data_IF_546429513358
#
_entry.id   IF_546429513358
#
_cell.length_a   1.000
_cell.length_b   1.000
_cell.length_c   1.000
_cell.angle_alpha   90.00
_cell.angle_beta   90.00
_cell.angle_gamma   90.00
#
_symmetry.space_group_name_H-M   'P 1'
#
loop_
_entity.id
_entity.type
_entity.pdbx_description
1 polymer ?
#
# COMPACT_ATOMS: atom_id res chain seq x y z
N UNK A 1 -14.49 -10.06 -1.68
CA UNK A 1 -13.20 -9.48 -2.78
C UNK A 1 -13.64 -9.37 -4.29
N UNK A 2 -14.55 -9.82 -4.61
CA UNK A 2 -15.22 -9.66 -5.81
C UNK A 2 -15.99 -7.78 -6.18
N UNK A 3 -16.27 -7.82 -4.81
CA UNK A 3 -17.46 -6.58 -5.24
C UNK A 3 -16.22 -5.67 -5.04
N UNK A 4 -15.34 -5.48 -4.13
CA UNK A 4 -14.28 -4.68 -4.06
C UNK A 4 -13.54 -4.19 -5.64
N UNK A 5 -13.69 -5.98 -6.32
CA UNK A 5 -12.93 -5.70 -7.40
C UNK A 5 -14.03 -4.74 -9.17
N UNK A 6 -15.29 -5.06 -8.41
CA UNK A 6 -16.08 -4.42 -9.46
C UNK A 6 -15.93 -2.99 -9.40
N UNK A 7 -15.46 -2.69 -8.35
CA UNK A 7 -15.32 -0.96 -7.79
C UNK A 7 -14.36 -0.47 -8.35
N UNK A 8 -13.19 -1.51 -8.65
CA UNK A 8 -11.87 -0.87 -8.79
C UNK A 8 -12.16 -0.66 -9.98
N UNK A 9 -12.58 -1.88 -10.88
CA UNK A 9 -12.32 -1.49 -12.17
C UNK A 9 -13.32 -0.73 -12.96
N UNK A 10 -14.54 -0.09 -12.12
CA UNK A 10 -15.89 0.87 -13.10
C UNK A 10 -14.81 2.39 -12.35
N UNK A 11 -13.95 2.29 -11.07
CA UNK A 11 -13.18 3.10 -11.28
C UNK A 11 -11.81 3.52 -11.66
N UNK A 12 -11.29 2.51 -12.56
CA UNK A 12 -10.17 2.50 -13.10
C UNK A 12 -10.15 2.23 -14.40
N UNK A 13 -11.12 1.88 -15.26
CA UNK A 13 -11.61 1.35 -16.57
C UNK A 13 -10.79 -0.09 -16.40
N UNK A 14 -11.09 -0.88 -15.49
CA UNK A 14 -10.21 -2.14 -15.39
C UNK A 14 -11.20 -3.42 -15.55
N UNK A 15 -10.13 -4.78 -16.39
CA UNK A 15 -11.80 -5.96 -16.11
C UNK A 15 -11.44 -6.82 -15.32
N UNK A 16 -10.81 -6.36 -14.02
CA UNK A 16 -10.10 -7.67 -13.00
C UNK A 16 -10.95 -8.94 -12.92
N UNK A 17 -10.49 -10.42 -12.27
CA UNK A 17 -11.73 -11.16 -11.80
C UNK A 17 -10.61 -11.90 -10.48
N UNK A 18 -11.64 -12.46 -10.03
CA UNK A 18 -11.01 -13.45 -9.01
C UNK A 18 -9.80 -13.90 -9.70
N UNK A 19 -9.82 -14.87 -10.88
CA UNK A 19 -8.84 -15.67 -11.80
C UNK A 19 -7.64 -14.87 -11.61
N UNK A 20 -7.80 -13.11 -12.80
CA UNK A 20 -7.15 -12.52 -12.82
C UNK A 20 -6.47 -11.62 -11.52
N UNK A 21 -6.54 -12.46 -10.38
CA UNK A 21 -6.48 -11.70 -9.10
C UNK A 21 -4.82 -11.34 -9.34
N UNK A 22 -3.67 -12.13 -10.20
CA UNK A 22 -2.16 -11.38 -9.83
C UNK A 22 -2.11 -10.39 -10.60
N UNK A 23 -2.82 -10.20 -11.81
CA UNK A 23 -2.79 -9.51 -12.48
C UNK A 23 -3.31 -7.44 -11.78
N UNK A 24 -4.99 -8.09 -11.13
CA UNK A 24 -5.13 -6.92 -9.81
C UNK A 24 -4.03 -6.76 -9.25
N UNK A 25 -3.08 -7.69 -8.52
CA UNK A 25 -2.38 -6.99 -7.60
C UNK A 25 -0.66 -6.38 -8.06
N UNK A 26 -0.99 -6.93 -9.25
CA UNK A 26 0.51 -6.13 -9.90
C UNK A 26 -0.01 -4.69 -10.36
N UNK A 27 -1.16 -4.09 -10.75
CA UNK A 27 -1.43 -3.00 -11.12
C UNK A 27 -2.18 -2.30 -9.58
N UNK A 28 -2.33 -2.44 -8.66
CA UNK A 28 -2.51 -1.57 -7.29
C UNK A 28 -1.27 -1.77 -7.18
N UNK A 29 -0.14 -2.21 -6.85
CA UNK A 29 1.01 -2.68 -6.53
C UNK A 29 2.19 -1.25 -7.22
N UNK A 30 1.25 -1.29 -8.75
CA UNK A 30 2.49 -0.20 -9.41
C UNK A 30 1.54 0.83 -9.41
N UNK A 31 0.12 1.16 -9.31
CA UNK A 31 -0.28 2.77 -8.55
C UNK A 31 0.20 3.49 -7.64
N UNK A 32 0.61 2.44 -6.44
CA UNK A 32 0.77 2.73 -5.30
C UNK A 32 2.42 3.12 -4.87
N UNK A 33 2.97 2.16 -5.76
CA UNK A 33 4.59 2.75 -5.73
C UNK A 33 4.84 4.21 -6.72
N UNK A 34 4.10 4.42 -7.80
CA UNK A 34 4.33 5.04 -8.31
C UNK A 34 3.63 6.81 -8.24
N UNK A 35 2.79 6.37 -7.48
CA UNK A 35 2.03 7.94 -7.33
C UNK A 35 1.36 8.32 -8.84
N UNK A 36 0.90 7.77 -9.73
CA UNK A 36 0.59 7.89 -10.65
C UNK A 36 -0.44 9.40 -11.34
N UNK A 37 -0.29 9.96 -11.44
CA UNK A 37 -1.06 11.06 -11.87
C UNK A 37 -2.89 10.98 -11.46
N UNK A 38 -3.37 9.66 -12.23
CA UNK A 38 -4.04 9.80 -12.80
C UNK A 38 -4.75 8.44 -12.33
N UNK A 39 -3.98 7.81 -11.43
CA UNK A 39 -4.57 6.78 -11.00
C UNK A 39 -3.87 6.58 -9.27
N UNK A 40 -4.39 7.37 -8.98
CA UNK A 40 -3.53 7.36 -7.64
C UNK A 40 -4.52 6.82 -6.04
N UNK A 41 -3.73 6.10 -5.61
CA UNK A 41 -4.30 5.34 -4.72
C UNK A 41 -3.66 6.04 -3.62
N UNK A 42 -4.97 6.63 -2.79
CA UNK A 42 -4.51 7.47 -1.38
C UNK A 42 -4.18 6.40 -0.14
N UNK A 43 -5.21 5.85 0.23
CA UNK A 43 -5.07 4.56 0.84
C UNK A 43 -5.56 3.26 0.42
N UNK A 44 -4.60 2.45 1.10
CA UNK A 44 -3.98 1.18 1.27
C UNK A 44 -4.59 0.26 2.44
N UNK A 45 -5.80 -0.55 2.09
CA UNK A 45 -5.75 -1.50 3.65
C UNK A 45 -5.46 -2.70 3.11
N UNK A 46 -4.42 -3.11 3.92
CA UNK A 46 -3.69 -4.42 3.78
C UNK A 46 -3.66 -5.12 5.20
N UNK A 47 -3.70 -6.79 5.15
CA UNK A 47 -3.92 -7.56 6.36
C UNK A 47 -1.99 -8.30 6.37
N UNK A 48 -1.48 -8.89 5.23
CA UNK A 48 -0.51 -9.27 5.36
C UNK A 48 0.64 -8.75 3.94
N UNK A 49 -0.37 -9.12 3.04
CA UNK A 49 0.20 -8.26 1.89
C UNK A 49 0.84 -6.73 1.91
N UNK A 50 2.10 -6.42 0.79
CA UNK A 50 2.69 -5.10 1.33
C UNK A 50 3.39 -4.90 2.44
N UNK A 51 2.86 -5.47 3.33
CA UNK A 51 3.80 -5.39 5.06
C UNK A 51 5.33 -6.11 4.63
N UNK A 52 5.90 -7.41 3.61
CA UNK A 52 7.30 -7.70 3.18
C UNK A 52 7.73 -7.02 1.62
N UNK A 53 9.01 -6.59 1.13
CA UNK A 53 8.99 -6.87 -0.26
C UNK A 53 8.74 -5.61 -1.09
N UNK A 54 7.64 -5.03 -0.27
CA UNK A 54 7.20 -3.39 -0.74
C UNK A 54 8.05 -2.31 -0.44
N UNK A 55 8.51 -1.69 -1.70
CA UNK A 55 8.82 -0.32 -1.35
C UNK A 55 8.22 1.03 -2.27
N UNK A 56 7.92 1.93 -1.68
CA UNK A 56 7.40 3.50 -1.88
C UNK A 56 7.94 4.58 -1.36
N UNK A 57 8.68 5.22 -2.48
CA UNK A 57 9.78 6.46 -1.50
C UNK A 57 8.33 7.48 -1.26
N UNK A 58 7.11 7.54 -1.73
CA UNK A 58 5.72 8.12 -1.63
C UNK A 58 4.95 8.01 -0.18
N UNK A 59 5.40 6.78 -0.01
CA UNK A 59 4.48 6.35 0.98
C UNK A 59 5.20 6.59 2.41
N UNK A 60 4.60 7.82 3.53
CA UNK A 60 4.77 8.44 4.18
C UNK A 60 3.92 8.03 5.84
N UNK A 61 2.51 7.42 5.51
CA UNK A 61 2.19 7.23 6.69
C UNK A 61 1.75 5.47 7.04
N UNK A 62 1.77 4.83 8.25
CA UNK A 62 1.02 4.06 8.22
C UNK A 62 0.38 3.51 9.69
N UNK A 63 -1.07 3.63 9.04
CA UNK A 63 -2.09 3.05 10.12
C UNK A 63 -1.69 1.43 10.32
N UNK A 64 -1.41 1.55 11.93
CA UNK A 64 -1.35 -0.07 12.32
C UNK A 64 -2.50 -0.15 13.26
N UNK A 65 -3.55 -1.59 12.93
CA UNK A 65 -4.30 -1.73 13.83
C UNK A 65 -3.94 -3.60 14.07
N UNK A 66 -2.83 -3.71 14.32
CA UNK A 66 -2.61 -5.24 14.57
C UNK A 66 -1.11 -5.34 15.48
N UNK A 67 -1.15 -6.31 16.26
CA UNK A 67 -0.18 -7.03 16.90
C UNK A 67 1.25 -6.88 16.47
N UNK A 68 2.24 -6.45 15.94
CA UNK A 68 3.58 -6.20 15.42
C UNK A 68 4.15 -6.28 16.52
N UNK A 69 4.73 -7.73 15.78
CA UNK A 69 5.79 -8.00 17.24
C UNK A 69 7.47 -8.21 16.96
N UNK A 70 8.78 -7.86 17.60
CA UNK A 70 9.82 -8.04 17.20
C UNK A 70 10.07 -7.19 15.84
N UNK A 71 10.66 -8.46 15.14
CA UNK A 71 11.51 -7.87 13.74
C UNK A 71 10.37 -7.71 12.98
N UNK A 72 9.10 -8.12 12.83
CA UNK A 72 7.83 -7.60 11.99
C UNK A 72 7.54 -6.47 12.51
N UNK A 73 7.72 -5.68 13.11
CA UNK A 73 7.67 -4.37 13.75
C UNK A 73 8.56 -3.12 13.24
N UNK A 74 9.62 -3.83 13.19
CA UNK A 74 10.78 -2.77 12.68
C UNK A 74 11.06 -2.96 11.38
N UNK A 75 9.94 -4.17 10.83
CA UNK A 75 10.47 -4.14 9.22
C UNK A 75 9.09 -3.71 8.52
N UNK A 76 8.08 -3.32 9.36
CA UNK A 76 7.05 -2.50 8.70
C UNK A 76 7.06 -1.22 8.65
N UNK A 77 7.85 -0.44 10.29
CA UNK A 77 7.52 0.28 10.35
C UNK A 77 9.00 1.50 9.75
N UNK A 78 10.42 0.98 9.47
CA UNK A 78 11.19 1.20 8.71
C UNK A 78 10.55 1.46 7.00
N UNK A 79 9.47 0.56 6.46
CA UNK A 79 8.92 1.15 5.12
C UNK A 79 8.89 2.82 5.15
N UNK A 80 8.64 3.46 5.88
CA UNK A 80 8.14 4.56 6.10
C UNK A 80 9.39 5.94 5.72
N UNK A 81 10.36 5.07 6.53
CA UNK A 81 11.63 5.78 6.50
C UNK A 81 12.19 5.94 5.24
N UNK A 82 11.90 5.44 4.03
CA UNK A 82 12.64 6.39 2.93
C UNK A 82 13.04 7.60 2.37
N UNK A 83 14.14 8.10 2.29
CA UNK A 83 14.09 9.58 2.29
C UNK A 83 13.89 9.82 0.76
N UNK A 84 12.94 10.35 0.52
CA UNK A 84 12.65 10.54 -0.87
C UNK A 84 12.64 12.54 -1.26
N UNK A 85 12.92 13.24 -0.37
CA UNK A 85 12.79 14.67 -0.76
C UNK A 85 12.80 15.69 0.91
N UNK A 86 13.18 16.24 1.00
CA UNK A 86 13.77 17.15 2.37
C UNK A 86 12.60 17.31 3.11
N UNK A 87 11.55 17.17 2.13
CA UNK A 87 9.82 17.58 2.17
C UNK A 87 9.29 16.58 3.58
N UNK A 88 9.92 15.55 3.86
CA UNK A 88 10.01 14.22 4.26
C UNK A 88 10.87 14.03 5.32
N UNK A 89 10.90 14.80 6.32
CA UNK A 89 11.30 14.38 7.70
C UNK A 89 11.96 12.94 8.00
N UNK A 90 10.58 12.67 8.01
CA UNK A 90 10.56 11.23 8.96
C UNK A 90 9.06 10.63 8.53
N UNK A 91 9.13 9.61 8.38
CA UNK A 91 7.95 8.71 8.46
C UNK A 91 6.82 8.82 9.82
N UNK A 92 5.72 8.84 9.71
CA UNK A 92 4.60 8.82 10.45
C UNK A 92 3.88 7.32 10.80
N UNK A 93 3.60 7.11 11.93
CA UNK A 93 3.24 5.85 12.37
C UNK A 93 2.23 6.01 13.32
N UNK A 94 1.27 5.73 12.74
CA UNK A 94 -0.72 5.67 13.96
C UNK A 94 -0.57 4.34 14.33
N UNK A 95 -0.45 4.19 15.43
CA UNK A 95 -0.85 2.84 16.11
C UNK A 95 -2.15 3.14 16.85
N UNK A 96 -3.10 1.43 16.71
CA UNK A 96 -4.23 1.62 17.62
C UNK A 96 -4.34 0.47 18.11
N UNK A 97 -3.26 -0.42 18.86
CA UNK A 97 -2.91 -1.38 19.96
C UNK A 97 -1.42 -1.01 20.55
#
# INVERSE_FOLDING_TARGET
LELMMQDYNAHFGTNFTTDTFPEYFNHVSKNVKKGVKDNKIDVLIVVNMFLTGFDSKVLNTLYVDKNLKYHDLIQAYSRTNRVEKETKPFGKIVNYR
#
